data_IF_594158412340
#
_entry.id   IF_594158412340
#
_cell.length_a   1.000
_cell.length_b   1.000
_cell.length_c   1.000
_cell.angle_alpha   90.00
_cell.angle_beta   90.00
_cell.angle_gamma   90.00
#
_symmetry.space_group_name_H-M   'P 1'
#
loop_
_entity.id
_entity.type
_entity.pdbx_description
1 polymer ?
#
# COMPACT_ATOMS: atom_id res chain seq x y z
N UNK A 1 -11.94 21.10 8.03
CA UNK A 1 -11.52 21.80 6.69
C UNK A 1 -10.10 20.75 6.55
N UNK A 2 -10.15 20.39 5.21
CA UNK A 2 -9.12 19.10 4.66
C UNK A 2 -7.69 20.41 4.39
N UNK A 3 -6.77 20.13 5.16
CA UNK A 3 -5.38 20.66 4.94
C UNK A 3 -4.87 20.14 3.55
N UNK A 4 -5.24 20.64 2.51
CA UNK A 4 -4.94 20.16 1.22
C UNK A 4 -3.94 20.46 0.70
N UNK A 5 -2.22 19.80 0.19
CA UNK A 5 -1.04 20.34 0.30
C UNK A 5 -0.70 21.03 -1.01
N UNK A 6 -0.36 21.79 -1.05
CA UNK A 6 -0.33 23.31 -2.57
C UNK A 6 0.11 22.22 -3.74
N UNK A 7 0.69 20.98 -3.70
CA UNK A 7 0.78 20.34 -5.37
C UNK A 7 -0.93 19.83 -5.32
N UNK A 8 -1.46 19.23 -4.25
CA UNK A 8 -2.89 18.45 -4.96
C UNK A 8 -3.61 19.39 -5.26
N UNK A 9 -4.16 21.04 -4.87
CA UNK A 9 -4.67 21.92 -5.10
C UNK A 9 -4.28 22.38 -6.28
N UNK A 10 -2.98 22.91 -6.65
CA UNK A 10 -2.14 23.14 -7.79
C UNK A 10 -2.91 21.75 -9.06
N UNK A 11 -2.60 20.41 -8.93
CA UNK A 11 -3.75 19.53 -9.80
C UNK A 11 -4.56 19.55 -10.04
N UNK A 12 -5.66 19.57 -9.02
CA UNK A 12 -7.03 20.12 -9.34
C UNK A 12 -7.11 21.05 -9.88
N UNK A 13 -6.26 22.51 -10.08
CA UNK A 13 -6.43 23.55 -10.79
C UNK A 13 -5.99 22.79 -12.47
N UNK A 14 -4.78 22.17 -12.75
CA UNK A 14 -4.75 21.86 -13.86
C UNK A 14 -5.44 20.56 -14.67
N UNK A 15 -5.58 20.15 -13.99
CA UNK A 15 -7.34 18.62 -14.40
C UNK A 15 -7.82 20.28 -14.85
N UNK A 16 -8.66 20.44 -14.02
CA UNK A 16 -9.78 21.31 -14.51
C UNK A 16 -9.47 22.65 -15.58
N UNK A 17 -8.11 22.57 -16.03
CA UNK A 17 -7.52 23.49 -17.02
C UNK A 17 -7.51 22.82 -18.36
N UNK A 18 -6.96 21.50 -18.08
CA UNK A 18 -6.46 21.00 -19.25
C UNK A 18 -6.95 19.24 -20.04
N UNK A 19 -7.21 19.37 -18.60
CA UNK A 19 -7.89 18.05 -18.81
C UNK A 19 -7.38 16.63 -19.20
N UNK A 20 -7.41 15.94 -20.39
CA UNK A 20 -6.57 15.16 -20.71
C UNK A 20 -5.53 15.41 -21.67
N UNK A 21 -5.74 17.11 -22.11
CA UNK A 21 -4.91 17.32 -23.40
C UNK A 21 -3.12 17.74 -22.83
N UNK A 22 -2.52 17.34 -23.77
CA UNK A 22 -1.19 17.68 -23.86
C UNK A 22 -0.67 18.75 -23.55
N UNK A 23 0.02 19.61 -23.13
CA UNK A 23 0.33 20.63 -22.43
C UNK A 23 2.07 21.08 -22.39
N UNK A 24 2.18 22.60 -22.87
CA UNK A 24 3.62 22.60 -22.76
C UNK A 24 4.23 23.30 -21.75
N UNK A 25 5.59 23.28 -21.60
CA UNK A 25 5.71 24.23 -19.68
C UNK A 25 5.21 26.11 -20.27
N UNK A 26 4.89 26.54 -21.51
CA UNK A 26 4.68 27.91 -21.91
C UNK A 26 2.99 27.80 -21.74
N UNK A 27 2.23 26.73 -22.05
CA UNK A 27 0.81 27.03 -21.39
C UNK A 27 0.72 26.63 -19.57
N UNK A 28 1.92 25.83 -19.15
CA UNK A 28 1.87 26.32 -17.98
C UNK A 28 2.13 27.19 -17.12
N UNK A 29 3.00 28.11 -17.85
CA UNK A 29 3.20 29.30 -17.53
C UNK A 29 2.03 30.36 -17.45
N UNK A 30 1.07 30.43 -18.62
CA UNK A 30 -0.22 31.16 -18.67
C UNK A 30 -1.35 30.80 -17.59
N UNK A 31 -1.32 29.28 -16.92
CA UNK A 31 -1.97 29.07 -16.25
C UNK A 31 -1.59 29.68 -14.32
N UNK A 32 -0.41 28.98 -14.51
CA UNK A 32 0.47 29.17 -13.40
C UNK A 32 1.71 29.75 -13.52
N UNK A 33 1.99 31.77 -13.22
CA UNK A 33 2.91 32.18 -13.66
C UNK A 33 3.88 32.02 -12.30
N UNK A 34 4.87 31.30 -12.26
CA UNK A 34 6.18 31.09 -12.11
C UNK A 34 7.82 30.93 -12.77
N UNK A 35 8.46 31.61 -11.59
CA UNK A 35 9.98 31.82 -12.05
C UNK A 35 10.17 30.70 -11.99
N UNK A 36 9.80 29.47 -11.45
CA UNK A 36 10.48 27.91 -11.78
C UNK A 36 9.60 26.56 -12.19
N UNK A 37 9.31 27.14 -13.59
CA UNK A 37 7.80 26.17 -13.48
C UNK A 37 8.60 24.55 -13.96
N UNK A 38 9.78 24.82 -14.58
CA UNK A 38 10.21 23.16 -14.68
C UNK A 38 10.46 22.36 -13.41
N UNK A 39 10.78 23.24 -12.17
CA UNK A 39 10.93 22.26 -11.17
C UNK A 39 9.94 21.90 -10.43
N UNK A 40 8.43 22.91 -10.85
CA UNK A 40 6.86 22.70 -10.08
C UNK A 40 6.44 21.54 -11.41
N UNK A 41 7.02 21.84 -12.09
CA UNK A 41 6.31 20.14 -13.62
C UNK A 41 7.08 18.73 -12.57
N UNK A 42 8.59 19.01 -12.23
CA UNK A 42 9.04 17.27 -11.95
C UNK A 42 8.64 17.57 -10.75
N UNK A 43 8.42 18.09 -10.07
CA UNK A 43 7.83 17.75 -8.71
C UNK A 43 6.41 16.98 -8.80
N UNK A 44 5.61 17.75 -9.82
CA UNK A 44 4.18 16.88 -10.15
C UNK A 44 4.49 15.56 -10.86
N UNK A 45 5.35 15.45 -11.39
CA UNK A 45 5.98 14.11 -12.23
C UNK A 45 6.09 13.24 -10.58
N UNK A 46 6.94 13.81 -9.77
CA UNK A 46 7.55 13.00 -8.74
C UNK A 46 6.42 12.11 -7.88
N UNK A 47 5.33 13.03 -7.77
CA UNK A 47 4.13 13.21 -7.18
C UNK A 47 2.65 12.02 -8.36
N UNK A 48 3.26 11.81 -9.09
CA UNK A 48 2.41 10.99 -9.92
C UNK A 48 1.00 11.89 -10.60
N UNK A 49 1.10 13.14 -10.43
CA UNK A 49 0.15 13.58 -10.70
C UNK A 49 -0.19 14.39 -12.33
N UNK A 50 1.56 13.74 -12.74
CA UNK A 50 1.27 14.22 -14.50
C UNK A 50 2.73 13.38 -15.15
N UNK A 51 2.56 13.18 -16.21
CA UNK A 51 3.37 12.51 -17.19
C UNK A 51 3.99 12.97 -17.94
N UNK A 52 5.00 12.97 -18.36
CA UNK A 52 5.72 13.44 -19.76
C UNK A 52 5.53 12.22 -20.72
N UNK A 53 4.71 13.11 -22.09
CA UNK A 53 4.53 11.86 -22.99
C UNK A 53 5.95 12.07 -24.15
N UNK A 54 6.56 13.38 -24.49
CA UNK A 54 7.32 13.52 -25.01
C UNK A 54 8.23 14.57 -24.55
N UNK A 55 9.21 14.99 -24.98
CA UNK A 55 10.07 15.98 -24.84
C UNK A 55 9.40 17.50 -24.84
N UNK A 56 9.44 18.64 -23.38
CA UNK A 56 8.67 19.21 -23.79
C UNK A 56 6.66 19.44 -23.97
N UNK A 57 6.52 17.87 -23.63
CA UNK A 57 4.98 17.80 -23.34
C UNK A 57 4.30 17.16 -22.57
N UNK A 58 3.72 17.39 -21.86
CA UNK A 58 3.06 17.05 -20.16
C UNK A 58 1.45 16.85 -20.67
N UNK A 59 1.38 15.61 -19.26
CA UNK A 59 -0.21 15.70 -19.05
C UNK A 59 -0.46 15.01 -17.93
N UNK A 60 -1.95 15.98 -17.54
CA UNK A 60 -2.33 15.29 -16.32
C UNK A 60 -2.48 14.02 -16.09
N UNK A 61 -2.58 13.08 -15.36
CA UNK A 61 -2.92 12.25 -14.78
C UNK A 61 -4.61 11.94 -14.60
N UNK A 62 -5.48 11.47 -15.24
CA UNK A 62 -6.66 11.36 -14.78
C UNK A 62 -6.51 11.13 -13.19
N UNK A 63 -7.56 11.80 -12.39
CA UNK A 63 -8.00 11.79 -10.67
C UNK A 63 -8.30 9.91 -10.87
N UNK A 64 -9.04 9.12 -11.71
CA UNK A 64 -9.34 7.84 -11.54
C UNK A 64 -8.27 6.93 -11.87
N UNK A 65 -7.27 7.37 -12.61
CA UNK A 65 -6.05 6.18 -13.12
C UNK A 65 -5.09 7.03 -11.57
N UNK A 66 -5.10 7.72 -11.05
CA UNK A 66 -4.12 8.18 -10.16
C UNK A 66 -4.87 7.19 -8.88
N UNK A 67 -6.01 7.19 -8.28
CA UNK A 67 -6.28 6.11 -7.70
C UNK A 67 -6.40 4.94 -7.83
N UNK A 68 -6.72 4.56 -9.03
CA UNK A 68 -5.95 3.41 -9.57
C UNK A 68 -4.89 2.73 -9.03
N UNK A 69 -3.90 3.64 -9.35
CA UNK A 69 -2.50 2.83 -9.03
C UNK A 69 -2.27 3.03 -7.67
N UNK A 70 -2.67 4.02 -7.09
CA UNK A 70 -2.19 4.03 -4.89
C UNK A 70 -2.98 2.56 -4.83
N UNK A 71 -4.14 2.14 -5.41
CA UNK A 71 -4.55 0.98 -5.00
C UNK A 71 -3.42 -0.34 -5.66
N UNK A 72 -3.70 -0.46 -6.88
CA UNK A 72 -2.72 -1.48 -7.34
C UNK A 72 -0.91 -1.78 -6.64
N UNK A 73 -0.40 -0.69 -6.05
CA UNK A 73 0.45 -0.86 -5.75
C UNK A 73 1.18 -1.04 -4.56
N UNK A 74 -0.18 -0.86 -3.57
CA UNK A 74 -0.41 -0.97 -2.35
C UNK A 74 -1.04 -2.53 -2.55
N UNK A 75 -1.32 -3.19 -3.57
CA UNK A 75 -2.03 -4.52 -3.31
C UNK A 75 -0.70 -5.25 -4.01
N UNK A 76 0.16 -5.04 -4.68
CA UNK A 76 2.01 -5.60 -4.39
C UNK A 76 2.83 -5.58 -3.56
N UNK A 77 2.26 -5.41 -2.64
CA UNK A 77 2.86 -5.26 -1.24
C UNK A 77 2.85 -7.03 -0.82
N UNK A 78 2.02 -7.43 -1.19
CA UNK A 78 1.97 -8.86 -0.68
C UNK A 78 2.97 -9.36 -0.79
N UNK A 79 4.25 -10.07 -1.50
CA UNK A 79 5.58 -10.18 -1.73
C UNK A 79 6.75 -9.74 -0.77
N UNK A 80 6.53 -8.50 0.10
CA UNK A 80 7.43 -8.11 0.99
C UNK A 80 8.14 -8.55 1.85
N UNK A 81 7.21 -9.91 2.49
CA UNK A 81 7.37 -11.09 3.71
C UNK A 81 8.64 -11.97 3.43
N UNK A 82 8.59 -12.36 1.46
CA UNK A 82 9.54 -12.90 1.43
C UNK A 82 11.26 -12.34 1.71
N UNK A 83 10.96 -11.21 1.51
CA UNK A 83 12.59 -10.44 2.07
C UNK A 83 13.11 -10.68 3.65
N UNK A 84 11.95 -10.85 4.69
CA UNK A 84 12.25 -10.89 6.13
C UNK A 84 13.18 -11.79 5.99
N UNK A 85 14.21 -11.76 7.24
CA UNK A 85 15.29 -12.73 7.51
C UNK A 85 14.68 -13.06 8.98
N UNK A 86 13.51 -12.95 9.43
CA UNK A 86 12.67 -13.51 10.30
C UNK A 86 11.94 -14.11 10.48
N UNK A 87 11.62 -15.28 11.05
CA UNK A 87 10.69 -16.43 10.94
C UNK A 87 8.88 -15.95 11.47
N UNK A 88 8.48 -15.62 10.53
CA UNK A 88 6.87 -15.74 10.50
C UNK A 88 5.97 -16.93 10.01
N UNK A 89 4.56 -16.84 10.68
CA UNK A 89 3.96 -17.83 10.22
C UNK A 89 2.82 -17.08 9.67
N UNK A 90 1.78 -17.03 8.34
CA UNK A 90 0.58 -16.74 8.18
C UNK A 90 -0.36 -17.36 9.15
N UNK A 91 -1.56 -16.75 10.11
CA UNK A 91 -2.79 -16.98 11.27
C UNK A 91 -3.72 -16.63 10.29
N UNK A 92 -4.71 -16.57 11.30
CA UNK A 92 -6.38 -16.18 11.56
C UNK A 92 -6.34 -16.32 10.22
N UNK A 93 -7.86 -15.46 9.75
CA UNK A 93 -8.17 -15.46 7.83
C UNK A 93 -7.21 -15.62 6.93
N UNK A 94 -5.97 -14.75 7.21
CA UNK A 94 -5.05 -15.55 6.17
C UNK A 94 -5.16 -16.96 6.03
N UNK A 95 -4.40 -17.14 7.02
CA UNK A 95 -3.91 -18.79 7.01
C UNK A 95 -5.18 -19.55 6.30
N UNK A 96 -6.59 -19.72 6.73
CA UNK A 96 -7.58 -20.38 6.59
C UNK A 96 -7.73 -19.90 4.91
N UNK A 97 -7.74 -18.65 4.28
CA UNK A 97 -7.53 -18.66 2.50
C UNK A 97 -6.13 -19.30 2.35
N UNK A 98 -5.32 -19.70 3.15
CA UNK A 98 -4.12 -20.43 1.64
C UNK A 98 -4.40 -21.61 2.11
N UNK A 99 -4.71 -22.20 3.33
CA UNK A 99 -5.11 -23.76 3.44
C UNK A 99 -6.39 -24.17 2.62
N UNK A 100 -7.27 -23.01 2.60
CA UNK A 100 -8.67 -22.91 1.46
C UNK A 100 -8.03 -23.12 0.08
N UNK A 101 -6.97 -22.66 -0.25
CA UNK A 101 -6.32 -22.27 -1.71
C UNK A 101 -7.27 -21.05 -2.56
N UNK A 102 -7.80 -20.24 -1.36
CA UNK A 102 -8.25 -18.89 -1.90
C UNK A 102 -9.68 -19.42 -2.26
N UNK A 103 -10.54 -20.72 -1.27
CA UNK A 103 -11.84 -20.47 -1.86
C UNK A 103 -12.66 -19.65 -0.22
N UNK A 104 -11.89 -19.42 0.43
CA UNK A 104 -12.79 -18.93 1.84
C UNK A 104 -12.18 -17.83 2.09
N UNK A 105 -12.68 -16.27 2.04
CA UNK A 105 -12.33 -15.23 2.45
C UNK A 105 -12.92 -14.87 3.95
N UNK A 106 -12.16 -13.93 5.03
CA UNK A 106 -12.61 -13.93 6.27
C UNK A 106 -12.15 -12.37 6.35
N UNK A 107 -13.10 -11.81 7.12
CA UNK A 107 -12.42 -10.38 7.89
C UNK A 107 -12.02 -9.22 6.36
N UNK A 108 -12.38 -9.51 5.23
CA UNK A 108 -12.24 -8.85 4.11
C UNK A 108 -13.23 -7.55 4.26
N UNK A 109 -12.93 -6.05 3.53
CA UNK A 109 -13.53 -5.22 2.93
C UNK A 109 -13.56 -4.92 2.01
N UNK A 110 -14.09 -3.72 1.27
CA UNK A 110 -13.81 -3.09 0.12
C UNK A 110 -12.60 -1.90 0.07
N UNK A 111 -12.40 -1.42 1.51
CA UNK A 111 -11.48 -0.77 2.11
C UNK A 111 -10.40 -1.47 2.96
N UNK A 112 -10.12 -2.65 3.10
CA UNK A 112 -9.39 -3.04 4.20
C UNK A 112 -9.01 -4.52 3.68
N UNK A 113 -7.76 -4.99 3.99
CA UNK A 113 -7.49 -6.50 3.14
C UNK A 113 -6.32 -6.92 4.50
N UNK A 114 -6.68 -6.99 5.28
CA UNK A 114 -5.79 -7.70 6.86
C UNK A 114 -5.15 -9.27 6.00
N UNK A 115 -3.21 -9.25 6.49
CA UNK A 115 -2.74 -10.08 6.13
C UNK A 115 -2.26 -10.07 7.67
N UNK A 116 -2.66 -11.57 8.18
CA UNK A 116 -2.01 -11.93 9.48
C UNK A 116 -1.24 -12.47 9.69
N UNK A 117 -0.41 -12.45 10.77
CA UNK A 117 1.41 -13.10 10.82
C UNK A 117 1.77 -13.22 12.18
N UNK A 118 1.58 -14.47 12.96
CA UNK A 118 2.34 -14.77 13.63
C UNK A 118 4.08 -14.75 13.62
N UNK A 119 4.29 -13.38 15.14
CA UNK A 119 5.76 -12.98 14.90
C UNK A 119 6.16 -13.42 16.22
N UNK A 120 7.74 -13.85 16.22
CA UNK A 120 8.39 -13.48 17.57
C UNK A 120 7.98 -12.57 18.29
N UNK A 121 7.83 -12.53 19.92
CA UNK A 121 7.95 -11.38 20.63
C UNK A 121 9.51 -10.57 20.50
N UNK A 122 10.20 -11.43 20.52
CA UNK A 122 11.52 -11.00 20.93
C UNK A 122 12.08 -9.94 19.82
N UNK A 123 10.90 -9.87 18.44
CA UNK A 123 11.08 -9.35 17.20
C UNK A 123 10.68 -8.58 16.58
N UNK A 124 9.81 -8.46 17.75
CA UNK A 124 8.94 -6.64 17.20
C UNK A 124 9.55 -5.44 17.07
N UNK A 125 11.16 -5.72 17.33
CA UNK A 125 11.57 -4.20 17.06
C UNK A 125 11.99 -4.66 15.43
N UNK A 126 12.58 -5.66 15.19
CA UNK A 126 12.95 -5.51 14.09
C UNK A 126 11.49 -5.82 12.80
N UNK A 127 10.63 -5.86 13.55
CA UNK A 127 9.09 -6.20 12.27
C UNK A 127 8.62 -4.63 12.20
N UNK A 128 8.95 -3.80 13.17
CA UNK A 128 8.57 -2.43 13.32
C UNK A 128 9.24 -1.58 12.19
N UNK A 129 10.23 -2.32 12.42
CA UNK A 129 11.82 -1.66 11.12
C UNK A 129 11.19 -1.86 9.66
N UNK A 130 10.88 -2.97 10.13
CA UNK A 130 10.88 -3.86 8.26
C UNK A 130 10.03 -3.01 7.52
N UNK A 131 8.76 -3.15 7.94
CA UNK A 131 7.66 -2.82 7.51
C UNK A 131 7.64 -1.29 7.49
N UNK A 132 8.29 -0.05 7.89
CA UNK A 132 8.78 1.27 7.97
C UNK A 132 9.52 1.17 6.92
N UNK A 133 10.51 0.36 6.35
CA UNK A 133 11.76 0.27 5.57
C UNK A 133 10.87 0.01 4.22
N UNK A 134 9.72 -0.95 4.44
CA UNK A 134 9.24 -1.30 3.14
C UNK A 134 7.99 -0.89 2.59
N UNK A 135 7.69 1.14 3.37
CA UNK A 135 6.67 1.82 3.75
C UNK A 135 5.21 1.06 3.08
N UNK A 136 5.14 -0.35 4.17
CA UNK A 136 3.62 -0.95 4.29
C UNK A 136 3.37 -0.55 5.71
N UNK A 137 1.79 -0.63 5.39
CA UNK A 137 0.94 -0.62 6.82
C UNK A 137 1.00 -1.85 7.60
N UNK A 138 1.43 -1.66 8.82
CA UNK A 138 1.17 -2.77 9.78
C UNK A 138 0.79 -2.45 11.44
N UNK A 139 -0.30 -2.86 12.00
CA UNK A 139 -0.42 -2.82 13.79
C UNK A 139 -0.41 -3.86 14.23
N UNK A 140 0.10 -4.00 15.55
CA UNK A 140 0.04 -4.91 16.63
C UNK A 140 -1.40 -5.79 16.69
N UNK A 141 -1.57 -6.74 18.00
CA UNK A 141 -3.30 -7.21 17.58
C UNK A 141 -3.39 -6.39 18.64
N UNK A 142 -4.40 -5.94 18.73
CA UNK A 142 -5.45 -5.19 19.85
C UNK A 142 -4.89 -3.51 20.05
N UNK A 143 -4.15 -2.74 18.68
CA UNK A 143 -3.39 -1.60 18.62
C UNK A 143 -5.46 -1.38 18.15
N UNK A 144 -5.31 -0.03 18.90
CA UNK A 144 -6.61 0.99 18.52
C UNK A 144 -6.10 2.05 17.59
N UNK A 145 -5.98 1.75 16.41
CA UNK A 145 -5.98 2.04 15.06
C UNK A 145 -6.87 1.62 13.69
N UNK A 146 -7.03 3.29 13.16
CA UNK A 146 -7.44 2.76 11.68
C UNK A 146 -6.58 2.23 10.70
N UNK A 147 -7.14 0.93 10.42
CA UNK A 147 -6.77 0.19 9.10
C UNK A 147 -7.60 0.36 8.09
N UNK A 148 -6.75 0.28 6.65
CA UNK A 148 -6.99 0.52 5.51
C UNK A 148 -6.13 0.04 4.59
N UNK A 149 -6.54 -0.23 3.54
CA UNK A 149 -5.95 -1.07 2.34
C UNK A 149 -5.15 -2.48 2.46
N UNK A 150 -4.03 -2.56 2.15
CA UNK A 150 -3.69 -4.07 3.00
C UNK A 150 -2.35 -3.47 4.01
N UNK A 151 -2.95 -4.45 5.15
CA UNK A 151 -2.25 -4.37 6.63
C UNK A 151 -2.19 -5.56 6.64
N UNK A 152 -0.10 -5.43 7.28
CA UNK A 152 -0.36 -6.66 7.92
C UNK A 152 -0.74 -6.31 9.64
N UNK A 153 -1.04 -7.68 10.39
CA UNK A 153 -2.13 -7.54 10.92
C UNK A 153 -0.91 -8.37 12.39
N UNK A 154 0.12 -8.06 13.16
CA UNK A 154 1.44 -8.72 13.84
C UNK A 154 0.94 -9.45 15.25
N UNK A 155 0.75 -10.87 14.91
CA UNK A 155 0.47 -11.75 16.37
C UNK A 155 1.73 -11.85 17.00
N UNK A 156 2.05 -11.06 18.40
CA UNK A 156 3.12 -11.92 18.78
C UNK A 156 3.02 -12.83 19.53
N UNK A 157 3.97 -14.04 19.15
CA UNK A 157 3.63 -15.23 20.22
C UNK A 157 5.39 -15.22 20.72
N UNK A 158 5.54 -16.12 22.12
CA UNK A 158 6.91 -16.66 22.45
C UNK A 158 7.41 -18.00 21.62
N UNK A 159 6.53 -18.63 21.04
CA UNK A 159 7.16 -19.50 20.43
C UNK A 159 5.18 -19.59 19.21
N UNK A 160 5.76 -20.33 18.19
CA UNK A 160 4.64 -20.96 17.00
C UNK A 160 5.75 -21.96 16.57
N UNK A 161 4.71 -23.05 16.15
CA UNK A 161 4.78 -23.60 15.16
C UNK A 161 4.27 -23.16 13.49
N UNK A 162 4.64 -23.86 12.82
CA UNK A 162 4.45 -23.62 11.27
C UNK A 162 4.76 -24.81 9.85
N UNK A 163 3.94 -24.95 8.81
CA UNK A 163 4.04 -25.89 8.26
C UNK A 163 4.16 -24.90 6.77
N UNK A 164 4.87 -25.92 5.89
CA UNK A 164 4.91 -25.11 4.35
C UNK A 164 3.53 -25.16 3.78
N UNK A 165 2.58 -24.70 3.15
CA UNK A 165 2.01 -25.08 2.26
C UNK A 165 2.11 -24.07 1.03
N UNK A 166 2.32 -24.90 -0.20
CA UNK A 166 2.23 -23.41 -1.02
C UNK A 166 3.55 -22.79 -1.32
N UNK A 167 4.47 -23.06 -0.69
CA UNK A 167 5.71 -22.55 -0.21
C UNK A 167 5.43 -21.04 0.59
N UNK A 168 4.46 -20.94 1.55
CA UNK A 168 3.64 -20.16 2.08
C UNK A 168 4.01 -20.86 3.89
N UNK A 169 4.52 -20.12 5.01
CA UNK A 169 4.84 -20.53 6.29
C UNK A 169 3.39 -20.60 6.86
N UNK A 170 2.44 -21.16 7.26
CA UNK A 170 0.96 -21.29 7.59
C UNK A 170 0.98 -22.20 9.19
N UNK A 171 0.47 -21.47 9.74
CA UNK A 171 0.20 -22.57 11.34
C UNK A 171 -0.21 -23.43 11.08
N UNK A 172 -0.37 -24.95 11.70
CA UNK A 172 -1.39 -26.07 11.13
C UNK A 172 -2.29 -26.10 11.16
N UNK A 173 -3.11 -26.59 10.38
CA UNK A 173 -4.24 -26.87 10.03
C UNK A 173 -5.17 -27.30 11.20
N UNK A 174 -4.44 -28.19 12.09
CA UNK A 174 -5.20 -27.77 13.70
C UNK A 174 -5.60 -26.95 14.27
N UNK A 175 -4.52 -25.55 14.18
CA UNK A 175 -4.68 -24.48 15.15
C UNK A 175 -5.76 -24.11 14.13
N UNK A 176 -6.14 -23.80 13.03
CA UNK A 176 -6.89 -23.13 12.41
C UNK A 176 -8.69 -23.41 13.00
N UNK A 177 -8.58 -24.51 12.49
CA UNK A 177 -9.89 -25.79 12.81
C UNK A 177 -10.26 -24.94 14.60
N UNK A 178 -9.56 -24.51 15.37
CA UNK A 178 -9.76 -24.25 16.95
C UNK A 178 -10.28 -22.89 16.65
N UNK A 179 -9.35 -21.60 15.57
CA UNK A 179 -9.68 -20.20 15.38
C UNK A 179 -11.56 -20.36 15.12
N UNK A 180 -11.82 -21.39 14.15
CA UNK A 180 -12.80 -21.65 13.15
C UNK A 180 -14.00 -21.81 14.58
N UNK A 181 -14.10 -22.19 14.92
CA UNK A 181 -14.94 -22.50 15.95
C UNK A 181 -14.94 -21.43 17.21
#
# INVERSE_FOLDING_TARGET
>A
MVIMNRYTKMYGWLYNTFGNTAFTIDDFRMVFPSSQPTKIIYDLIKLDFMKRIKRGKYQIIKPEDFVKRIVEENLEKDDILKKSKKKYAFTNSTAVNIWTNGYYWTDFTKGFKPIHIHILKKDIKYWNEFFKQNDAEYALEGENKTLFGLTYVLHPKERFTFEIKEGNAVIPLKEIVNYCQ
#
